data_IF_153659204462
#
_entry.id   IF_153659204462
#
_cell.length_a   1.000
_cell.length_b   1.000
_cell.length_c   1.000
_cell.angle_alpha   90.00
_cell.angle_beta   90.00
_cell.angle_gamma   90.00
#
_symmetry.space_group_name_H-M   'P 1'
#
loop_
_entity.id
_entity.type
_entity.pdbx_description
1 polymer ?
#
# COMPACT_ATOMS: atom_id res chain seq x y z
N UNK A 1 -42.28 7.09 19.97
CA UNK A 1 -41.30 5.93 19.88
C UNK A 1 -42.39 4.83 19.34
N UNK A 2 -42.07 4.20 17.96
CA UNK A 2 -42.57 3.24 17.33
C UNK A 2 -41.47 2.14 16.69
N UNK A 3 -41.81 0.87 16.88
CA UNK A 3 -40.79 0.18 16.44
C UNK A 3 -41.40 -0.64 15.46
N UNK A 4 -40.31 -1.25 14.08
CA UNK A 4 -40.66 -1.74 13.03
C UNK A 4 -40.22 -2.95 13.22
N UNK A 5 -41.42 -4.07 12.80
CA UNK A 5 -41.40 -4.91 12.39
C UNK A 5 -40.12 -6.26 12.52
N UNK A 6 -39.91 -7.75 12.53
CA UNK A 6 -39.23 -8.36 13.07
C UNK A 6 -39.68 -9.28 11.65
N UNK A 7 -38.76 -9.64 10.63
CA UNK A 7 -39.15 -10.62 9.29
C UNK A 7 -38.15 -12.22 9.76
N UNK A 8 -38.72 -12.84 10.12
CA UNK A 8 -38.27 -14.66 10.51
C UNK A 8 -37.71 -15.00 8.99
N UNK A 9 -36.42 -15.44 8.96
CA UNK A 9 -36.25 -16.54 7.59
C UNK A 9 -36.03 -17.66 8.59
N UNK A 10 -35.90 -18.75 8.39
CA UNK A 10 -35.97 -20.25 9.08
C UNK A 10 -34.69 -20.44 8.55
N UNK A 11 -33.87 -20.85 9.18
CA UNK A 11 -32.88 -21.77 8.83
C UNK A 11 -33.25 -23.14 8.90
N UNK A 12 -32.93 -24.02 7.64
CA UNK A 12 -33.16 -25.55 8.05
C UNK A 12 -31.37 -25.98 7.26
N UNK A 13 -30.52 -26.20 8.33
CA UNK A 13 -29.71 -27.69 8.58
C UNK A 13 -29.95 -28.71 7.56
N UNK A 14 -29.40 -29.12 6.87
CA UNK A 14 -29.23 -31.04 6.38
C UNK A 14 -27.89 -31.08 5.98
N UNK A 15 -27.21 -32.28 7.38
CA UNK A 15 -26.51 -32.71 6.87
C UNK A 15 -26.57 -33.90 6.23
N UNK A 16 -25.53 -34.27 4.73
CA UNK A 16 -25.35 -35.61 4.87
C UNK A 16 -24.14 -35.98 4.11
N UNK A 17 -23.10 -36.43 4.97
CA UNK A 17 -22.01 -36.69 3.95
C UNK A 17 -21.78 -37.92 2.62
N UNK A 18 -20.56 -37.47 1.88
CA UNK A 18 -19.68 -38.69 0.90
C UNK A 18 -18.95 -38.49 0.78
N UNK A 19 -17.28 -39.19 1.39
CA UNK A 19 -16.16 -38.79 0.52
C UNK A 19 -16.21 -39.21 -1.09
N UNK A 20 -15.13 -38.36 -1.50
CA UNK A 20 -14.61 -38.31 -3.21
C UNK A 20 -13.14 -37.63 -3.09
N UNK A 21 -12.42 -37.71 -3.58
CA UNK A 21 -10.67 -38.00 -4.05
C UNK A 21 -10.84 -36.85 -5.07
N UNK A 22 -9.63 -36.04 -5.03
CA UNK A 22 -8.70 -34.79 -5.93
C UNK A 22 -8.78 -33.24 -5.43
N UNK A 23 -7.60 -32.85 -5.55
CA UNK A 23 -7.32 -31.89 -4.72
C UNK A 23 -7.71 -31.00 -4.75
N UNK A 24 -8.71 -30.01 -3.18
CA UNK A 24 -8.77 -29.39 -2.64
C UNK A 24 -8.01 -27.83 -3.14
N UNK A 25 -8.91 -27.12 -4.13
CA UNK A 25 -9.18 -25.52 -4.37
C UNK A 25 -9.49 -25.31 -3.06
N UNK A 26 -9.30 -24.99 -2.36
CA UNK A 26 -9.89 -24.20 -1.36
C UNK A 26 -10.34 -22.94 -1.46
N UNK A 27 -11.87 -22.66 -2.24
CA UNK A 27 -12.69 -21.57 -2.23
C UNK A 27 -13.18 -21.77 -1.41
N UNK A 28 -12.89 -21.12 -0.29
CA UNK A 28 -14.50 -20.56 1.16
C UNK A 28 -14.53 -19.11 0.62
N UNK A 29 -15.70 -19.17 -0.26
CA UNK A 29 -16.19 -18.14 -0.36
C UNK A 29 -17.54 -17.74 1.04
N UNK A 30 -17.22 -17.06 2.09
CA UNK A 30 -18.77 -16.64 2.64
C UNK A 30 -18.33 -15.38 2.82
N UNK A 31 -19.11 -14.53 2.39
CA UNK A 31 -19.22 -12.90 2.47
C UNK A 31 -20.49 -13.04 3.38
N UNK A 32 -20.16 -12.96 4.80
CA UNK A 32 -21.17 -12.73 5.62
C UNK A 32 -20.74 -11.55 6.66
N UNK A 33 -21.59 -10.52 6.05
CA UNK A 33 -21.65 -9.24 6.82
C UNK A 33 -22.19 -9.54 8.51
N UNK A 34 -20.90 -9.73 9.17
CA UNK A 34 -21.43 -10.39 10.54
C UNK A 34 -21.04 -8.45 11.82
N UNK A 35 -22.59 -8.36 11.88
CA UNK A 35 -23.06 -7.30 12.96
C UNK A 35 -22.67 -7.55 14.35
N UNK A 36 -21.01 -6.86 14.47
CA UNK A 36 -20.46 -6.87 15.78
C UNK A 36 -20.72 -5.88 16.19
N UNK A 37 -20.86 -5.09 17.26
CA UNK A 37 -21.01 -3.77 18.03
C UNK A 37 -20.64 -2.67 17.50
N UNK A 38 -21.60 -2.78 16.78
CA UNK A 38 -22.14 -0.99 15.84
C UNK A 38 -20.97 -0.32 14.72
N UNK A 39 -19.80 -0.71 14.81
CA UNK A 39 -19.21 -0.46 13.84
C UNK A 39 -19.12 -1.27 12.70
N UNK A 40 -18.92 -0.21 11.23
CA UNK A 40 -18.84 -0.66 10.11
C UNK A 40 -17.06 -1.30 10.21
N UNK A 41 -16.51 -2.28 10.76
CA UNK A 41 -15.43 -2.90 10.45
C UNK A 41 -15.03 -3.14 8.55
N UNK A 42 -14.67 -2.72 8.31
CA UNK A 42 -14.29 -2.71 6.83
C UNK A 42 -13.26 -4.54 6.84
N UNK A 43 -14.37 -5.43 6.71
CA UNK A 43 -13.13 -6.73 6.55
C UNK A 43 -12.38 -6.71 5.37
N UNK A 44 -10.66 -6.26 5.84
CA UNK A 44 -9.83 -6.80 4.38
C UNK A 44 -9.22 -8.13 4.90
N UNK A 45 -9.71 -9.36 3.95
CA UNK A 45 -9.42 -10.24 3.88
C UNK A 45 -8.55 -10.53 2.79
N UNK A 46 -7.34 -11.10 2.68
CA UNK A 46 -6.34 -11.43 2.07
C UNK A 46 -5.86 -13.03 1.55
N UNK A 47 -6.11 -13.36 0.31
CA UNK A 47 -5.99 -14.99 0.45
C UNK A 47 -4.24 -14.96 -0.06
N UNK A 48 -3.97 -16.43 0.46
CA UNK A 48 -2.22 -16.77 -0.17
C UNK A 48 -2.56 -17.82 -1.28
N UNK A 49 -1.43 -17.62 -1.80
CA UNK A 49 -1.11 -18.67 -3.21
C UNK A 49 0.12 -19.15 -3.50
N UNK A 50 0.33 -20.23 -3.71
CA UNK A 50 1.89 -20.26 -4.00
C UNK A 50 2.51 -19.13 -5.27
N UNK A 51 1.76 -19.07 -5.52
CA UNK A 51 2.80 -18.71 -7.10
C UNK A 51 2.02 -17.39 -7.18
N UNK A 52 3.16 -15.52 -7.86
CA UNK A 52 2.72 -14.61 -8.36
C UNK A 52 1.76 -14.63 -9.57
N UNK A 53 1.89 -15.52 -10.31
CA UNK A 53 0.46 -15.69 -11.34
C UNK A 53 -0.99 -15.96 -10.81
N UNK A 54 -1.01 -17.02 -10.05
CA UNK A 54 -1.85 -17.68 -9.20
C UNK A 54 -2.53 -16.10 -8.39
N UNK A 55 -1.95 -15.50 -7.91
CA UNK A 55 -2.31 -14.19 -6.71
C UNK A 55 -2.76 -13.10 -7.63
N UNK A 56 -1.99 -13.23 -9.11
CA UNK A 56 -2.16 -12.01 -10.09
C UNK A 56 -3.67 -12.74 -10.75
N UNK A 57 -3.58 -14.07 -11.09
CA UNK A 57 -4.94 -14.52 -11.57
C UNK A 57 -6.47 -14.39 -10.37
N UNK A 58 -6.20 -14.22 -9.22
CA UNK A 58 -7.24 -13.72 -8.98
C UNK A 58 -7.17 -12.60 -8.25
N UNK A 59 -6.39 -12.05 -8.20
CA UNK A 59 -6.49 -10.62 -8.25
C UNK A 59 -7.37 -9.59 -9.17
N UNK A 60 -6.99 -10.25 -10.47
CA UNK A 60 -7.50 -9.52 -11.89
C UNK A 60 -9.07 -10.34 -11.67
N UNK A 61 -9.41 -11.29 -11.34
CA UNK A 61 -10.94 -12.27 -11.20
C UNK A 61 -11.69 -11.12 -10.26
N UNK A 62 -10.97 -10.44 -8.94
CA UNK A 62 -11.65 -9.32 -8.19
C UNK A 62 -11.90 -8.03 -8.38
N UNK A 63 -10.75 -7.44 -9.30
CA UNK A 63 -10.75 -6.67 -10.26
C UNK A 63 -12.04 -6.57 -11.01
N UNK A 64 -11.77 -7.59 -12.29
CA UNK A 64 -13.00 -7.79 -13.02
C UNK A 64 -14.20 -7.44 -12.56
N UNK A 65 -14.61 -8.42 -11.41
CA UNK A 65 -16.11 -8.68 -10.50
C UNK A 65 -16.15 -7.46 -10.02
N UNK A 66 -15.70 -5.79 -9.79
CA UNK A 66 -15.88 -4.97 -9.40
C UNK A 66 -16.68 -3.77 -10.56
N UNK A 67 -17.52 -3.38 -10.17
CA UNK A 67 -18.14 -2.24 -10.87
C UNK A 67 -17.75 -1.46 -11.67
N UNK A 68 -18.07 -0.66 -12.76
CA UNK A 68 -17.08 0.25 -13.80
C UNK A 68 -15.69 -0.16 -13.88
N UNK A 69 -15.22 0.82 -15.44
CA UNK A 69 -14.00 0.24 -16.36
C UNK A 69 -12.61 0.27 -15.44
N UNK A 70 -11.87 -0.52 -14.99
CA UNK A 70 -10.63 -0.34 -15.16
C UNK A 70 -9.77 1.18 -15.38
N UNK A 71 -9.28 1.92 -14.48
CA UNK A 71 -7.88 2.95 -14.80
C UNK A 71 -6.80 2.40 -14.63
N UNK A 72 -6.19 2.63 -15.93
CA UNK A 72 -4.75 2.20 -16.57
C UNK A 72 -3.67 2.55 -16.14
N UNK A 73 -2.94 2.67 -15.11
CA UNK A 73 -1.46 3.44 -14.57
C UNK A 73 -0.45 2.47 -15.61
N UNK A 74 -0.14 3.31 -16.74
CA UNK A 74 0.91 2.75 -16.98
C UNK A 74 2.42 2.93 -16.23
N UNK A 75 3.32 2.14 -15.89
CA UNK A 75 4.71 2.57 -15.47
C UNK A 75 5.38 3.63 -16.48
N UNK A 76 6.37 4.50 -16.02
CA UNK A 76 7.63 4.95 -16.66
C UNK A 76 8.94 4.13 -16.49
N UNK A 77 9.64 3.55 -17.17
CA UNK A 77 10.93 3.22 -17.09
C UNK A 77 12.33 3.76 -17.47
N UNK A 78 12.82 4.20 -16.85
CA UNK A 78 14.02 5.02 -16.98
C UNK A 78 15.34 4.09 -17.22
N UNK A 79 16.15 3.80 -17.67
CA UNK A 79 17.57 3.50 -17.90
C UNK A 79 18.41 4.29 -16.62
N UNK A 80 18.82 3.54 -16.00
CA UNK A 80 20.07 4.05 -14.97
C UNK A 80 21.13 4.36 -15.88
N UNK A 81 22.58 4.72 -15.45
CA UNK A 81 23.78 4.81 -15.59
C UNK A 81 24.76 3.97 -15.29
N UNK A 82 25.96 3.52 -15.84
CA UNK A 82 27.37 3.24 -15.25
C UNK A 82 27.87 4.35 -14.88
N UNK A 83 29.36 3.61 -14.59
CA UNK A 83 30.06 4.46 -13.88
C UNK A 83 30.49 5.75 -15.01
N UNK A 84 30.78 5.25 -15.98
CA UNK A 84 31.20 6.50 -17.26
C UNK A 84 30.03 6.67 -17.80
N UNK A 85 28.99 7.21 -17.30
CA UNK A 85 27.85 7.84 -17.34
C UNK A 85 26.44 7.60 -18.80
N UNK A 86 27.28 6.16 -19.28
CA UNK A 86 26.46 5.26 -19.94
C UNK A 86 25.38 4.94 -19.86
N UNK A 87 24.05 4.62 -20.49
CA UNK A 87 23.09 4.13 -19.89
C UNK A 87 22.96 2.84 -20.26
N UNK A 88 22.60 2.14 -19.68
CA UNK A 88 22.30 0.56 -19.57
C UNK A 88 21.49 0.52 -20.71
N UNK A 89 21.59 -1.10 -21.24
CA UNK A 89 20.82 -1.28 -22.65
C UNK A 89 19.24 -1.94 -22.51
N UNK A 90 18.30 -1.10 -23.11
CA UNK A 90 16.70 -1.43 -22.97
C UNK A 90 16.60 -3.11 -22.44
N UNK A 91 17.64 -4.35 -23.19
CA UNK A 91 17.10 -5.21 -22.60
C UNK A 91 17.54 -5.87 -21.21
N UNK A 92 18.52 -4.91 -20.99
CA UNK A 92 19.12 -5.44 -19.51
C UNK A 92 18.29 -4.52 -18.19
N UNK A 93 17.78 -3.53 -18.36
CA UNK A 93 16.96 -2.12 -18.19
C UNK A 93 15.12 -3.40 -17.80
N UNK A 94 14.90 -3.64 -18.72
CA UNK A 94 13.55 -4.72 -18.56
C UNK A 94 13.60 -5.77 -17.74
N UNK A 95 15.07 -6.75 -17.98
CA UNK A 95 15.32 -7.76 -17.04
C UNK A 95 15.07 -7.49 -15.54
N UNK A 96 16.02 -5.91 -15.41
CA UNK A 96 16.18 -5.79 -13.69
C UNK A 96 14.61 -5.53 -13.35
N UNK A 97 13.75 -4.58 -14.27
CA UNK A 97 12.66 -4.35 -13.85
C UNK A 97 11.22 -5.45 -13.98
N UNK A 98 11.54 -6.56 -14.65
CA UNK A 98 10.56 -7.86 -14.48
C UNK A 98 10.36 -8.69 -13.22
N UNK A 99 11.11 -8.24 -12.17
CA UNK A 99 10.70 -8.96 -10.78
C UNK A 99 10.14 -7.87 -9.85
N UNK A 100 10.15 -6.38 -10.59
CA UNK A 100 9.68 -5.27 -9.78
C UNK A 100 8.47 -5.29 -9.05
N UNK A 101 8.66 -5.11 -7.54
CA UNK A 101 7.18 -5.09 -6.88
C UNK A 101 6.01 -4.28 -7.20
N UNK A 102 6.25 -2.94 -8.06
CA UNK A 102 5.11 -2.71 -8.42
C UNK A 102 5.15 -2.62 -10.34
N UNK A 103 3.38 -3.10 -10.52
CA UNK A 103 3.48 -3.83 -12.35
C UNK A 103 3.87 -2.68 -13.04
N UNK A 104 3.94 -3.25 -14.61
CA UNK A 104 4.13 -2.16 -15.36
C UNK A 104 2.87 -1.26 -15.58
N UNK A 105 1.90 -2.32 -15.86
CA UNK A 105 0.50 -1.53 -15.48
C UNK A 105 -0.41 -2.03 -14.56
N UNK A 106 -0.92 -0.69 -13.80
CA UNK A 106 -1.64 -1.18 -12.66
C UNK A 106 -2.98 -0.96 -12.80
N UNK A 107 -4.02 -1.69 -13.27
CA UNK A 107 -5.69 -1.61 -12.87
C UNK A 107 -6.11 -1.11 -12.00
N UNK A 108 -6.96 -0.04 -11.74
CA UNK A 108 -7.24 0.26 -10.64
C UNK A 108 -8.81 0.55 -11.04
N UNK A 109 -9.65 0.12 -10.47
CA UNK A 109 -11.42 0.61 -9.99
C UNK A 109 -11.62 0.95 -8.36
N UNK A 110 -12.94 1.94 -7.99
CA UNK A 110 -13.25 2.15 -7.11
C UNK A 110 -13.74 1.08 -6.44
N UNK A 111 -13.11 0.17 -5.33
CA UNK A 111 -13.51 -0.67 -4.34
C UNK A 111 -12.22 -1.33 -4.51
N UNK A 112 -11.47 -1.04 -5.29
CA UNK A 112 -10.30 -1.96 -5.43
C UNK A 112 -9.65 -2.42 -3.82
N UNK A 113 -8.86 -3.61 -3.39
CA UNK A 113 -7.86 -3.56 -2.36
C UNK A 113 -6.98 -4.07 -2.72
N UNK A 114 -6.05 -2.54 -2.60
CA UNK A 114 -4.64 -2.61 -2.78
C UNK A 114 -3.80 -2.75 -1.49
N UNK A 115 -2.64 -2.69 -1.67
CA UNK A 115 -1.37 -2.59 -0.88
C UNK A 115 -0.69 -1.38 -1.07
N UNK A 116 -0.08 -0.94 -0.35
CA UNK A 116 0.97 0.09 -0.56
C UNK A 116 2.34 -0.89 -0.28
N UNK A 117 3.47 -0.45 -1.30
CA UNK A 117 4.43 -0.95 -1.13
C UNK A 117 5.44 -0.26 -1.13
N UNK A 118 5.27 1.05 -0.99
CA UNK A 118 6.34 2.16 -0.27
C UNK A 118 6.12 2.54 1.06
N UNK A 119 7.15 3.03 2.00
CA UNK A 119 6.73 3.88 2.98
C UNK A 119 6.72 4.94 2.85
N UNK A 120 5.40 5.73 3.54
CA UNK A 120 5.15 6.95 3.12
C UNK A 120 5.16 7.79 4.21
N UNK A 121 4.72 7.23 5.18
CA UNK A 121 4.71 7.72 6.61
C UNK A 121 5.31 6.84 7.61
N UNK A 122 6.17 7.30 7.95
CA UNK A 122 7.27 6.37 9.37
C UNK A 122 6.13 6.04 10.13
N UNK A 123 6.11 4.29 10.65
CA UNK A 123 5.47 4.54 11.67
C UNK A 123 3.31 4.10 11.51
N UNK A 124 2.99 4.70 10.40
CA UNK A 124 1.72 5.17 10.13
C UNK A 124 1.26 4.17 8.65
N UNK A 125 2.10 4.72 7.52
CA UNK A 125 2.04 3.80 6.24
C UNK A 125 3.30 3.60 6.05
N UNK A 126 3.37 2.29 5.59
CA UNK A 126 4.37 1.29 5.48
C UNK A 126 4.19 0.77 4.69
N UNK A 127 5.09 -0.28 3.74
CA UNK A 127 5.26 -1.17 3.37
C UNK A 127 4.30 -2.19 3.75
N UNK A 128 3.45 -2.69 3.10
CA UNK A 128 2.38 -3.89 3.67
C UNK A 128 1.14 -3.22 4.13
N UNK A 129 1.11 -1.97 4.22
CA UNK A 129 -0.78 -1.57 4.77
C UNK A 129 -1.88 -1.76 3.79
N UNK A 130 -2.99 -2.25 3.73
CA UNK A 130 -3.69 -2.40 3.05
C UNK A 130 -4.64 -1.07 3.25
N UNK A 131 -5.68 -1.15 2.10
CA UNK A 131 -6.17 -0.13 2.32
C UNK A 131 -7.51 -0.55 0.94
N UNK A 132 -8.32 0.58 0.71
CA UNK A 132 -9.56 0.73 -0.51
C UNK A 132 -9.51 1.42 -1.35
N UNK A 133 -9.40 1.65 -2.71
CA UNK A 133 -9.56 2.83 -3.58
C UNK A 133 -10.93 3.02 -3.36
N UNK A 134 -11.36 4.43 -2.96
CA UNK A 134 -12.65 5.65 -2.70
C UNK A 134 -12.85 6.04 -3.73
N UNK A 135 -11.82 6.46 -4.47
CA UNK A 135 -11.93 7.45 -5.53
C UNK A 135 -10.67 7.57 -6.46
N UNK A 136 -10.64 8.78 -7.10
CA UNK A 136 -10.02 8.83 -8.55
C UNK A 136 -9.94 10.98 -8.19
N UNK A 137 -8.77 11.61 -7.98
CA UNK A 137 -8.80 13.13 -7.73
C UNK A 137 -7.46 13.36 -8.29
N UNK A 138 -7.55 14.33 -9.34
CA UNK A 138 -6.26 15.36 -9.69
C UNK A 138 -6.16 15.80 -8.41
N UNK A 139 -4.24 15.90 -8.11
CA UNK A 139 -3.65 16.81 -6.84
C UNK A 139 -4.38 17.59 -6.60
N UNK A 140 -5.09 18.65 -7.33
CA UNK A 140 -5.98 19.96 -7.11
C UNK A 140 -6.70 19.64 -6.28
N UNK A 141 -7.71 18.82 -6.76
CA UNK A 141 -8.81 19.08 -6.30
C UNK A 141 -8.40 17.95 -5.01
N UNK A 142 -7.69 17.00 -4.72
CA UNK A 142 -7.91 16.65 -3.24
C UNK A 142 -7.27 17.39 -2.16
N UNK A 143 -6.15 18.34 -2.91
CA UNK A 143 -5.65 19.41 -1.87
C UNK A 143 -7.16 19.96 -1.08
N UNK A 144 -8.22 20.60 -2.28
CA UNK A 144 -9.34 21.08 -2.20
C UNK A 144 -10.26 20.21 -1.03
N UNK A 145 -10.37 19.53 -1.04
CA UNK A 145 -11.01 18.42 -0.45
C UNK A 145 -10.45 18.16 1.36
N UNK A 146 -8.60 18.96 1.36
CA UNK A 146 -8.46 18.24 2.90
C UNK A 146 -7.57 17.07 2.54
N UNK A 147 -7.37 16.37 1.19
CA UNK A 147 -6.92 14.74 1.07
C UNK A 147 -5.37 15.31 1.25
N UNK A 148 -4.81 14.44 1.33
CA UNK A 148 -3.23 14.76 1.91
C UNK A 148 -2.44 13.49 0.58
N UNK A 149 -1.77 14.12 -0.02
CA UNK A 149 -0.87 13.30 -1.18
C UNK A 149 -0.07 12.52 -0.58
N UNK A 150 0.57 11.48 -0.38
CA UNK A 150 1.26 10.63 -0.67
C UNK A 150 2.62 10.66 -1.35
N UNK A 151 3.21 11.63 -0.29
CA UNK A 151 4.91 11.76 -0.54
C UNK A 151 5.85 11.47 0.52
N UNK A 152 6.68 10.49 0.31
CA UNK A 152 7.54 10.03 1.12
C UNK A 152 8.45 10.42 1.88
N UNK A 153 7.99 10.72 3.32
CA UNK A 153 8.66 11.47 4.40
C UNK A 153 10.21 11.06 4.19
N UNK A 154 11.25 11.80 3.43
CA UNK A 154 12.65 10.96 3.94
C UNK A 154 12.63 12.34 5.12
N UNK A 155 12.09 11.22 6.61
CA UNK A 155 12.05 10.81 7.99
C UNK A 155 11.73 12.42 8.39
N UNK A 156 11.43 12.40 9.73
CA UNK A 156 10.45 12.93 11.08
C UNK A 156 9.56 13.24 11.34
N UNK A 157 8.75 13.98 9.89
CA UNK A 157 7.89 15.13 10.20
C UNK A 157 6.82 15.21 11.31
N UNK A 158 6.19 13.98 10.52
CA UNK A 158 4.77 13.96 11.61
C UNK A 158 4.15 13.60 12.59
N UNK A 159 5.81 13.36 13.67
CA UNK A 159 4.75 12.97 15.10
C UNK A 159 4.88 14.37 15.56
N UNK A 160 5.38 15.61 14.64
CA UNK A 160 5.10 16.91 15.47
C UNK A 160 3.57 17.27 14.70
N UNK A 161 3.11 17.13 13.75
CA UNK A 161 1.33 17.80 13.35
C UNK A 161 0.57 16.68 14.05
N UNK A 162 0.59 15.54 14.52
CA UNK A 162 -0.50 14.85 15.43
C UNK A 162 -0.60 15.54 16.64
N UNK A 163 0.31 15.88 17.27
CA UNK A 163 0.31 16.43 18.89
C UNK A 163 -0.27 15.74 19.62
N UNK A 164 0.24 14.82 19.53
CA UNK A 164 0.83 13.42 21.16
C UNK A 164 1.80 14.11 21.45
N UNK A 165 2.30 14.88 22.32
CA UNK A 165 3.03 14.99 23.68
C UNK A 165 3.33 13.31 24.08
N UNK A 166 4.55 13.11 23.76
CA UNK A 166 4.97 11.79 25.26
C UNK A 166 5.14 12.36 26.07
N UNK A 167 3.82 11.69 26.45
CA UNK A 167 3.46 11.85 27.94
C UNK A 167 4.22 10.67 28.71
N UNK A 168 5.70 10.76 28.94
CA UNK A 168 6.24 9.95 29.78
C UNK A 168 6.70 10.74 31.10
N UNK A 169 6.28 11.08 32.17
CA UNK A 169 6.64 11.32 33.70
C UNK A 169 8.02 10.04 33.96
N UNK A 170 9.59 10.54 34.07
CA UNK A 170 10.08 10.66 35.15
C UNK A 170 10.47 11.29 35.28
N UNK A 171 10.62 11.37 36.83
CA UNK A 171 11.22 12.59 37.95
C UNK A 171 12.89 13.39 37.44
N UNK A 172 12.97 14.39 37.53
CA UNK A 172 14.44 15.30 37.18
C UNK A 172 14.62 16.57 37.08
N UNK A 173 14.44 17.61 37.83
CA UNK A 173 15.04 18.89 38.43
C UNK A 173 15.51 19.81 36.70
N UNK A 174 15.41 20.78 36.33
CA UNK A 174 15.73 21.96 35.41
C UNK A 174 15.41 21.38 34.31
N UNK A 175 14.38 22.84 33.88
CA UNK A 175 14.05 23.57 32.91
C UNK A 175 15.35 24.44 31.95
N UNK A 176 15.82 23.84 30.61
CA UNK A 176 15.98 24.21 29.27
C UNK A 176 15.41 23.16 28.17
N UNK A 177 14.89 24.38 27.70
CA UNK A 177 13.97 24.33 26.14
C UNK A 177 15.33 23.80 25.37
N UNK A 178 15.37 22.54 24.87
CA UNK A 178 16.91 22.42 23.92
C UNK A 178 16.17 22.87 22.76
N UNK A 179 17.35 23.52 22.08
CA UNK A 179 17.02 24.47 21.37
C UNK A 179 18.13 23.13 20.22
N UNK A 180 17.31 23.02 19.03
CA UNK A 180 17.73 22.12 18.11
C UNK A 180 19.25 22.97 17.73
N UNK A 181 19.83 21.77 17.28
CA UNK A 181 21.59 21.60 17.15
C UNK A 181 21.21 22.72 15.68
N UNK A 182 22.19 23.59 15.12
CA UNK A 182 22.31 24.60 13.81
C UNK A 182 22.10 22.94 13.05
N UNK A 183 22.51 21.96 13.09
CA UNK A 183 23.19 21.09 11.80
C UNK A 183 21.54 20.11 11.64
N UNK A 184 20.71 20.05 12.57
CA UNK A 184 19.26 20.01 12.05
C UNK A 184 18.74 20.85 11.83
N UNK A 185 18.88 21.65 11.99
CA UNK A 185 17.61 22.86 11.83
C UNK A 185 17.87 23.12 9.93
N UNK A 186 19.49 23.59 9.59
CA UNK A 186 19.54 23.35 8.51
C UNK A 186 19.05 21.86 7.62
N UNK A 187 19.53 20.51 7.81
CA UNK A 187 18.72 19.14 7.39
C UNK A 187 16.96 19.24 7.47
N UNK A 188 16.47 19.92 8.41
CA UNK A 188 15.41 20.45 8.52
C UNK A 188 14.17 20.99 6.78
N UNK A 189 15.16 22.08 7.19
CA UNK A 189 14.90 23.29 5.88
C UNK A 189 14.94 22.63 4.72
N UNK A 190 16.33 22.01 4.39
CA UNK A 190 16.41 21.91 3.09
C UNK A 190 15.31 20.93 2.63
N UNK A 191 14.83 19.46 3.92
CA UNK A 191 13.61 18.42 3.61
C UNK A 191 12.25 19.54 3.24
N UNK A 192 12.08 20.57 3.89
CA UNK A 192 10.91 21.33 3.50
C UNK A 192 11.08 21.74 2.18
N UNK A 193 11.83 22.04 2.03
CA UNK A 193 12.45 22.78 0.54
C UNK A 193 11.75 21.51 -0.41
N UNK A 194 12.58 20.75 -0.61
CA UNK A 194 12.71 19.43 -1.16
C UNK A 194 11.37 18.92 -1.43
N UNK A 195 10.65 18.83 -0.55
CA UNK A 195 9.01 18.60 -0.43
C UNK A 195 8.18 19.69 -1.23
N UNK A 196 8.50 20.59 -0.61
CA UNK A 196 7.59 21.88 -1.65
C UNK A 196 8.08 21.99 -2.99
N UNK A 197 8.99 21.71 -3.87
CA UNK A 197 9.18 21.34 -5.10
C UNK A 197 8.46 20.07 -5.51
N UNK A 198 8.66 19.02 -4.71
CA UNK A 198 8.41 17.84 -4.78
C UNK A 198 6.71 18.30 -4.66
N UNK A 199 5.97 18.47 -4.49
CA UNK A 199 4.82 19.01 -4.20
C UNK A 199 4.12 19.94 -5.25
N UNK A 200 5.09 20.69 -5.62
CA UNK A 200 4.49 21.96 -7.19
C UNK A 200 4.71 20.99 -8.12
N UNK A 201 5.62 20.20 -8.52
CA UNK A 201 5.70 19.00 -9.63
C UNK A 201 4.34 18.67 -9.60
N UNK A 202 4.48 17.63 -8.51
CA UNK A 202 2.71 16.88 -8.49
C UNK A 202 1.61 17.54 -8.76
N UNK A 203 1.56 18.57 -8.41
CA UNK A 203 0.29 19.71 -8.86
C UNK A 203 0.26 20.10 -10.17
N UNK A 204 1.17 20.18 -10.65
CA UNK A 204 1.30 20.25 -12.14
C UNK A 204 0.77 19.55 -13.05
N UNK A 205 0.55 18.55 -12.80
CA UNK A 205 -0.18 16.75 -12.85
C UNK A 205 -1.78 17.27 -13.29
N UNK A 206 -1.82 16.89 -14.43
CA UNK A 206 -3.38 17.16 -14.62
C UNK A 206 -4.17 15.96 -14.98
N UNK A 207 -3.66 14.70 -14.67
CA UNK A 207 -4.12 13.18 -14.66
C UNK A 207 -4.70 13.40 -12.72
N UNK A 208 -6.10 12.09 -12.83
CA UNK A 208 -6.07 11.45 -11.85
C UNK A 208 -5.62 10.21 -11.33
N UNK A 209 -5.22 10.34 -9.94
CA UNK A 209 -4.73 9.26 -9.28
C UNK A 209 -5.56 8.75 -7.84
N UNK A 210 -5.55 7.39 -7.73
CA UNK A 210 -6.22 6.59 -6.50
C UNK A 210 -6.18 7.25 -5.38
N UNK A 211 -7.63 7.58 -4.93
CA UNK A 211 -7.71 7.82 -3.56
C UNK A 211 -8.16 6.73 -2.69
N UNK A 212 -7.33 6.84 -1.52
CA UNK A 212 -7.12 5.66 -0.96
C UNK A 212 -7.02 5.71 0.29
N UNK A 213 -8.26 4.45 1.38
CA UNK A 213 -8.72 4.58 2.42
C UNK A 213 -7.75 3.33 3.23
N UNK A 214 -7.03 3.51 3.96
CA UNK A 214 -6.54 2.68 4.35
C UNK A 214 -6.86 2.37 5.92
N UNK A 215 -6.44 0.97 6.47
CA UNK A 215 -7.37 0.05 7.32
C UNK A 215 -7.18 0.90 8.63
N UNK A 216 -5.77 1.65 9.01
CA UNK A 216 -5.47 1.57 10.18
C UNK A 216 -4.43 3.29 9.96
N UNK A 217 -5.21 4.46 8.87
CA UNK A 217 -4.52 5.33 8.77
C UNK A 217 -5.75 6.51 7.73
N UNK A 218 -4.54 7.24 7.38
CA UNK A 218 -5.68 8.65 6.48
C UNK A 218 -5.85 7.95 5.37
N UNK A 219 -6.77 9.00 4.71
CA UNK A 219 -7.19 9.07 3.16
C UNK A 219 -6.18 10.00 2.78
N UNK A 220 -5.50 8.95 1.62
CA UNK A 220 -4.57 9.77 0.67
C UNK A 220 -4.23 9.57 -0.65
N UNK A 221 -4.05 10.58 -1.35
CA UNK A 221 -3.88 10.68 -2.37
C UNK A 221 -2.35 9.58 -3.27
N UNK A 222 -2.77 8.50 -3.52
CA UNK A 222 -1.51 8.17 -4.53
C UNK A 222 -0.88 8.49 -5.76
N UNK A 223 -0.07 9.41 -5.63
CA UNK A 223 0.61 9.82 -7.08
C UNK A 223 1.85 8.77 -7.10
N UNK A 224 2.13 9.13 -8.68
CA UNK A 224 3.66 7.71 -8.75
C UNK A 224 4.71 8.49 -8.11
N UNK A 225 5.76 7.14 -7.68
CA UNK A 225 7.14 7.63 -6.96
C UNK A 225 7.82 6.22 -7.90
N UNK A 226 9.07 6.97 -7.46
CA UNK A 226 10.30 6.10 -8.65
C UNK A 226 10.23 5.30 -7.61
N UNK A 227 10.89 4.34 -8.08
CA UNK A 227 11.26 2.63 -7.79
C UNK A 227 12.70 2.33 -8.53
N UNK A 228 13.78 2.19 -8.16
CA UNK A 228 15.16 1.76 -8.18
C UNK A 228 15.70 0.83 -7.84
N UNK A 229 15.96 0.37 -9.05
CA UNK A 229 16.82 -1.56 -8.93
C UNK A 229 18.17 -0.77 -9.08
N UNK A 230 18.80 -1.42 -8.01
CA UNK A 230 20.54 -1.00 -7.96
C UNK A 230 21.08 -2.73 -8.25
N UNK A 231 21.73 -2.66 -8.90
CA UNK A 231 23.16 -3.43 -9.22
C UNK A 231 23.90 -3.90 -8.03
N UNK A 232 25.12 -5.33 -8.66
CA UNK A 232 25.82 -5.50 -7.50
C UNK A 232 27.19 -4.26 -7.38
N UNK A 233 26.96 -3.34 -8.54
CA UNK A 233 28.17 -2.43 -8.14
C UNK A 233 27.42 -1.48 -7.69
N UNK A 234 26.24 -1.41 -6.75
CA UNK A 234 26.09 -0.29 -6.33
C UNK A 234 24.86 1.21 -6.88
N UNK A 235 25.21 0.70 -8.43
CA UNK A 235 24.67 1.97 -9.30
C UNK A 235 22.97 1.40 -9.61
N UNK A 236 22.06 2.56 -10.03
CA UNK A 236 20.89 2.39 -10.19
C UNK A 236 21.11 1.81 -11.49
N UNK A 237 20.35 0.95 -11.93
CA UNK A 237 20.63 0.06 -12.98
C UNK A 237 19.19 0.38 -13.65
N UNK A 238 18.27 0.50 -13.26
CA UNK A 238 16.71 0.72 -13.88
C UNK A 238 15.69 1.96 -12.82
N UNK A 239 15.11 2.67 -13.06
CA UNK A 239 13.86 3.39 -12.06
C UNK A 239 12.36 3.05 -13.03
N UNK A 240 12.03 2.39 -12.11
CA UNK A 240 10.11 2.26 -12.59
C UNK A 240 9.38 3.62 -11.81
N UNK A 241 8.88 4.68 -12.66
CA UNK A 241 8.07 5.36 -11.79
C UNK A 241 6.64 4.92 -11.80
N UNK A 242 5.73 4.67 -10.97
CA UNK A 242 4.68 4.37 -10.77
C UNK A 242 3.90 4.67 -9.89
N UNK A 243 2.54 4.29 -9.32
CA UNK A 243 1.83 4.49 -8.38
C UNK A 243 2.10 3.50 -7.23
N UNK A 244 2.26 3.64 -5.99
CA UNK A 244 3.06 3.04 -4.69
C UNK A 244 2.10 1.47 -4.08
N UNK A 245 0.93 1.02 -5.48
CA UNK A 245 0.07 0.45 -4.98
C UNK A 245 0.19 -1.21 -6.04
N UNK A 246 -0.31 -2.12 -5.15
CA UNK A 246 -0.38 -3.46 -6.14
C UNK A 246 -1.83 -3.55 -5.53
N UNK A 247 -2.66 -5.08 -6.02
CA UNK A 247 -3.91 -5.44 -6.21
C UNK A 247 -3.54 -6.46 -5.06
N UNK A 248 -4.20 -6.36 -4.27
CA UNK A 248 -3.99 -7.32 -2.58
C UNK A 248 -5.09 -8.01 -2.13
N UNK A 249 -6.68 -8.42 -3.42
CA UNK A 249 -6.92 -9.47 -2.09
C UNK A 249 -6.48 -10.83 -1.85
N UNK A 250 -5.35 -11.29 -3.02
CA UNK A 250 -4.37 -12.16 -3.20
C UNK A 250 -3.29 -12.02 -2.85
N UNK A 251 -2.03 -12.77 -2.71
CA UNK A 251 -0.62 -12.26 -2.17
C UNK A 251 0.00 -14.09 -2.19
N UNK A 252 1.23 -13.82 -2.68
CA UNK A 252 2.25 -14.43 -3.07
C UNK A 252 2.90 -15.35 -2.18
N UNK A 253 2.60 -16.71 -1.64
CA UNK A 253 3.57 -16.84 -0.43
C UNK A 253 5.05 -17.29 -0.45
N UNK A 254 5.31 -17.22 -1.67
CA UNK A 254 6.75 -17.43 -2.02
C UNK A 254 7.75 -15.95 -1.82
N UNK A 255 7.42 -15.46 -0.91
CA UNK A 255 8.22 -14.39 -0.80
C UNK A 255 8.63 -14.05 0.41
N UNK A 256 8.09 -14.84 1.39
CA UNK A 256 8.77 -14.89 2.70
C UNK A 256 9.90 -15.81 3.05
N UNK A 257 10.56 -16.23 2.50
CA UNK A 257 12.10 -17.05 2.68
C UNK A 257 12.89 -16.78 1.52
N UNK A 258 13.32 -15.27 1.85
CA UNK A 258 15.06 -15.13 1.02
C UNK A 258 15.41 -13.88 -0.13
N UNK A 259 14.14 -13.30 -0.65
CA UNK A 259 14.48 -12.17 -0.91
C UNK A 259 15.06 -11.05 -0.05
N UNK A 260 16.43 -10.30 0.71
CA UNK A 260 16.25 -9.57 1.45
C UNK A 260 15.67 -8.49 1.12
N UNK A 261 14.37 -8.06 1.37
CA UNK A 261 13.48 -7.23 1.13
C UNK A 261 14.19 -5.87 2.41
N UNK A 262 15.58 -5.39 1.68
CA UNK A 262 16.16 -4.94 2.79
C UNK A 262 15.09 -3.64 3.02
N UNK A 263 14.93 -4.12 4.44
CA UNK A 263 14.47 -2.78 5.28
C UNK A 263 12.78 -2.65 5.19
N UNK A 264 12.13 -4.56 5.04
CA UNK A 264 11.11 -4.28 5.16
C UNK A 264 10.49 -4.95 6.50
N UNK A 265 10.02 -4.67 7.54
CA UNK A 265 9.18 -5.56 8.39
C UNK A 265 7.81 -5.64 7.91
N UNK A 266 7.39 -6.21 7.42
CA UNK A 266 6.24 -6.26 6.83
C UNK A 266 5.28 -6.82 7.96
N UNK A 267 4.45 -6.08 8.67
CA UNK A 267 3.51 -6.54 10.00
C UNK A 267 2.44 -7.41 8.98
N UNK A 268 2.64 -8.60 9.42
CA UNK A 268 1.86 -9.72 9.00
C UNK A 268 0.92 -10.50 9.88
N UNK A 269 0.77 -10.03 11.32
CA UNK A 269 0.37 -10.45 12.70
C UNK A 269 -1.20 -10.79 12.75
N UNK A 270 -1.76 -9.73 11.81
CA UNK A 270 -3.50 -10.06 11.28
C UNK A 270 -3.94 -10.02 9.95
N UNK A 271 -2.98 -10.30 9.06
CA UNK A 271 -3.28 -10.90 7.99
C UNK A 271 -3.64 -12.26 7.64
N UNK A 272 -2.78 -13.12 8.06
CA UNK A 272 -3.06 -14.63 7.46
C UNK A 272 -4.04 -15.54 9.06
N UNK A 273 -4.93 -16.20 9.08
CA UNK A 273 -5.20 -17.02 9.76
C UNK A 273 -4.02 -18.43 10.42
N UNK A 274 -3.91 -18.61 11.02
CA UNK A 274 -2.77 -19.98 11.31
C UNK A 274 -3.72 -20.87 10.57
N UNK A 275 -2.53 -21.70 9.71
CA UNK A 275 -3.10 -23.13 9.58
C UNK A 275 -2.49 -23.40 7.94
N UNK A 276 -1.00 -22.93 7.79
CA UNK A 276 -0.23 -23.73 7.24
C UNK A 276 1.49 -23.52 7.07
N UNK A 277 1.77 -24.13 8.09
CA UNK A 277 3.12 -24.48 8.20
C UNK A 277 3.56 -26.18 8.01
N UNK A 278 3.69 -26.76 7.03
CA UNK A 278 4.12 -28.09 7.30
C UNK A 278 5.42 -27.75 5.98
#
# INVERSE_FOLDING_TARGET
>A
MKRPLSFSISSRVRSSTTMGSSPRSCEFVLSTAEWLHGTYSLRFRSASYPTRDEAGSANSRRLKALQGEPRNYKALDVPGRDKNGRTYPADRVERALKDAIVPKILPLKIGAQVMLVKNIIQGLLVNGSLGRVVAFYKPRDALEKGIEIAIPDNQQGLRKALGKEDDKNDAGAGGRADAKRPHEKLQEQAQAEQREQTLKKILAYNDVWPCVQFHSGPLMLCVPLSFEVINADGNIEAVREQVPLILAWALSIHKSQGQTLEHVRVNLDRTFEKGQGA
#
